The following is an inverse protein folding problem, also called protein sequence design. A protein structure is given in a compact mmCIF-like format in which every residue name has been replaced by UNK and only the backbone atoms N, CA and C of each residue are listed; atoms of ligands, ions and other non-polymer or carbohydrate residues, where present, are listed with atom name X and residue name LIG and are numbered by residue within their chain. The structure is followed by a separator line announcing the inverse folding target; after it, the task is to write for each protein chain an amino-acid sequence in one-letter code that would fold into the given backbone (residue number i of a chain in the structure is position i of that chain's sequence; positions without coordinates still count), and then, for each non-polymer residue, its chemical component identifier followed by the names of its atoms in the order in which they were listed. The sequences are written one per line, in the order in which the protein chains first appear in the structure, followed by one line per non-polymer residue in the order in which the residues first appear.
data_IF_559963249794
#
_entry.id   IF_559963249794
#
_cell.length_a   1.000
_cell.length_b   1.000
_cell.length_c   1.000
_cell.angle_alpha   90.00
_cell.angle_beta   90.00
_cell.angle_gamma   90.00
#
_symmetry.space_group_name_H-M   'P 1'
#
loop_
_entity.id
_entity.type
_entity.pdbx_description
1 polymer ?
#
# COMPACT_ATOMS: atom_id res chain seq x y z
N UNK A 1 4.90 2.14 9.03
CA UNK A 1 4.14 2.73 7.87
C UNK A 1 5.20 4.14 7.80
N UNK A 2 5.95 3.97 6.68
CA UNK A 2 6.32 5.43 6.24
C UNK A 2 5.30 6.17 5.34
N UNK A 3 5.46 7.38 5.39
CA UNK A 3 4.90 8.58 4.90
C UNK A 3 5.85 8.57 3.57
N UNK A 4 4.88 8.48 2.51
CA UNK A 4 5.58 9.00 0.98
C UNK A 4 5.46 10.03 0.46
N UNK A 5 6.45 11.30 0.05
CA UNK A 5 6.23 12.50 -0.49
C UNK A 5 6.86 12.67 -1.76
N UNK A 6 6.91 12.87 -2.61
CA UNK A 6 7.48 13.60 -3.60
C UNK A 6 8.82 13.37 -3.63
N UNK A 7 9.35 13.99 -2.37
CA UNK A 7 10.81 13.23 -2.23
C UNK A 7 10.76 12.44 -2.11
N UNK A 8 10.77 11.03 -1.79
CA UNK A 8 10.81 9.97 -1.31
C UNK A 8 10.06 8.64 -2.44
N UNK A 9 9.50 9.70 -3.66
CA UNK A 9 8.74 8.94 -4.33
C UNK A 9 9.51 8.11 -5.43
N UNK A 10 10.80 8.35 -5.74
CA UNK A 10 11.56 7.53 -6.33
C UNK A 10 12.44 6.22 -5.76
N UNK A 11 12.60 6.84 -4.18
CA UNK A 11 14.01 5.63 -3.77
C UNK A 11 12.14 4.58 -3.27
N UNK A 12 10.67 4.92 -3.17
CA UNK A 12 9.58 3.94 -3.12
C UNK A 12 9.50 3.36 -4.54
N UNK A 13 9.66 3.71 -5.51
CA UNK A 13 9.69 2.69 -6.89
C UNK A 13 10.55 1.97 -7.06
N UNK A 14 12.29 2.29 -6.33
CA UNK A 14 13.21 1.72 -6.61
C UNK A 14 13.04 0.86 -5.44
N UNK A 15 12.96 0.54 -4.61
CA UNK A 15 12.44 -0.55 -3.58
C UNK A 15 11.42 -1.92 -4.25
N UNK A 16 10.34 -1.23 -5.13
CA UNK A 16 9.40 -2.03 -5.58
C UNK A 16 10.15 -2.18 -7.23
N UNK A 17 11.32 -2.58 -7.29
CA UNK A 17 12.32 -3.14 -8.65
C UNK A 17 12.40 -4.51 -8.03
N UNK A 18 12.72 -4.69 -6.52
CA UNK A 18 13.10 -5.69 -5.94
C UNK A 18 11.93 -6.97 -5.57
N UNK A 19 11.39 -6.32 -4.89
CA UNK A 19 9.71 -6.73 -4.09
C UNK A 19 8.80 -6.23 -4.23
N UNK A 20 7.26 -6.25 -3.87
CA UNK A 20 6.30 -5.36 -4.28
C UNK A 20 5.76 -4.82 -2.80
N UNK A 21 5.65 -3.28 -3.28
CA UNK A 21 5.97 -2.31 -2.78
C UNK A 21 4.18 -1.75 -2.33
N UNK A 22 3.75 -1.67 -0.96
CA UNK A 22 2.69 -1.58 -0.89
C UNK A 22 2.43 -0.17 -0.34
N UNK A 23 1.36 0.22 -1.00
CA UNK A 23 1.58 1.96 -0.82
C UNK A 23 -0.52 2.47 -0.22
N UNK A 24 -0.44 2.84 0.79
CA UNK A 24 -1.85 3.40 1.01
C UNK A 24 -2.16 4.54 1.13
N UNK A 25 -3.10 4.91 -0.03
CA UNK A 25 -3.69 6.37 -0.15
C UNK A 25 -4.66 6.53 0.34
N UNK A 26 -4.45 7.88 1.29
CA UNK A 26 -5.89 8.51 2.28
C UNK A 26 -5.94 9.99 1.48
N UNK A 27 -6.74 10.70 2.67
CA UNK A 27 -7.34 11.47 2.78
C UNK A 27 -7.47 12.25 4.41
N UNK A 28 -7.23 13.01 4.86
CA UNK A 28 -7.57 13.57 5.67
C UNK A 28 -8.58 13.29 6.68
N UNK A 29 -9.79 13.63 6.29
CA UNK A 29 -10.79 13.58 6.38
C UNK A 29 -11.59 12.64 5.90
N UNK A 30 -10.96 11.13 6.31
CA UNK A 30 -11.86 10.28 5.65
C UNK A 30 -11.78 9.26 6.91
N UNK A 31 -13.11 9.23 6.85
CA UNK A 31 -13.52 8.35 8.18
C UNK A 31 -12.71 6.59 7.92
N UNK A 32 -13.55 5.66 6.75
CA UNK A 32 -13.05 4.91 6.27
C UNK A 32 -11.32 4.66 6.05
N UNK A 33 -10.59 5.45 5.29
CA UNK A 33 -9.24 5.68 5.33
C UNK A 33 -9.04 5.27 6.67
N UNK A 34 -9.11 5.39 7.77
CA UNK A 34 -8.56 5.73 8.73
C UNK A 34 -8.82 4.08 9.68
N UNK A 35 -10.15 3.78 9.30
CA UNK A 35 -10.30 2.32 9.60
C UNK A 35 -9.70 1.32 9.05
N UNK A 36 -9.49 1.65 7.38
CA UNK A 36 -8.39 0.98 6.55
C UNK A 36 -7.19 0.82 7.46
N UNK A 37 -6.73 2.00 7.58
CA UNK A 37 -5.52 2.01 7.73
C UNK A 37 -4.96 1.20 8.95
N UNK A 38 -5.72 1.30 10.19
CA UNK A 38 -6.12 0.07 11.51
C UNK A 38 -5.90 -1.14 11.17
N UNK A 39 -6.55 -1.96 9.66
CA UNK A 39 -6.90 -3.28 9.84
C UNK A 39 -5.52 -3.07 8.58
N UNK A 40 -4.66 -2.12 7.89
CA UNK A 40 -3.62 -2.95 7.43
C UNK A 40 -2.21 -3.19 8.36
N UNK A 41 -2.48 -2.27 9.52
CA UNK A 41 -1.07 -2.07 10.44
C UNK A 41 -0.89 -3.51 11.10
N UNK A 42 -2.63 -3.97 11.57
CA UNK A 42 -2.61 -5.48 11.89
C UNK A 42 -2.26 -6.16 10.93
N UNK A 43 -2.32 -6.44 9.75
CA UNK A 43 -1.73 -7.04 8.97
C UNK A 43 -0.41 -7.23 8.92
N UNK A 44 -0.19 -6.15 8.60
CA UNK A 44 1.79 -5.95 8.12
C UNK A 44 2.24 -6.53 9.54
N UNK A 45 2.02 -5.90 10.80
CA UNK A 45 2.51 -6.55 11.77
C UNK A 45 2.24 -8.44 11.69
N UNK A 46 1.11 -8.78 11.57
CA UNK A 46 1.19 -10.37 11.66
C UNK A 46 1.80 -10.97 10.28
N UNK A 47 2.01 -10.36 8.84
CA UNK A 47 3.04 -10.67 8.25
C UNK A 47 4.23 -10.55 8.40
N UNK A 48 4.69 -9.74 9.17
CA UNK A 48 6.59 -9.29 9.58
C UNK A 48 7.02 -10.20 10.90
N UNK A 49 5.43 -10.56 11.96
CA UNK A 49 6.20 -11.66 13.18
C UNK A 49 6.48 -13.06 12.26
N UNK A 50 4.89 -13.58 11.55
CA UNK A 50 5.12 -14.57 11.72
C UNK A 50 5.89 -15.39 10.16
N UNK A 51 5.81 -14.14 9.15
CA UNK A 51 7.12 -14.57 8.19
C UNK A 51 8.61 -14.21 8.49
N UNK A 52 8.98 -13.62 9.18
CA UNK A 52 10.31 -13.05 9.77
C UNK A 52 10.93 -12.70 8.74
N UNK A 53 9.56 -11.14 8.40
CA UNK A 53 9.75 -10.13 7.27
C UNK A 53 10.09 -8.94 7.62
N UNK A 54 10.68 -8.24 6.69
CA UNK A 54 10.44 -6.73 7.09
C UNK A 54 9.77 -5.95 5.76
N UNK A 55 8.54 -6.62 5.75
CA UNK A 55 7.47 -5.66 4.41
C UNK A 55 6.98 -4.28 5.06
N UNK A 56 7.51 -3.54 4.27
CA UNK A 56 7.51 -2.14 4.25
C UNK A 56 6.29 -1.47 3.58
N UNK A 57 5.54 -1.07 4.33
CA UNK A 57 4.17 -0.02 3.41
C UNK A 57 4.57 1.46 3.70
N UNK A 58 4.34 2.09 2.31
CA UNK A 58 3.74 3.55 2.75
C UNK A 58 2.82 4.35 2.28
N UNK A 59 2.88 5.24 3.19
CA UNK A 59 1.31 6.21 3.30
C UNK A 59 1.36 7.34 2.63
N UNK A 60 0.53 7.53 1.76
CA UNK A 60 0.35 8.73 1.07
C UNK A 60 -0.92 9.51 1.28
N UNK A 61 -1.13 11.12 1.64
CA UNK A 61 -2.07 11.72 1.11
C UNK A 61 -2.07 11.70 -0.10
N UNK A 62 -3.06 11.46 -0.82
CA UNK A 62 -3.42 11.95 -2.47
C UNK A 62 -3.65 13.17 -2.63
N UNK A 63 -3.68 13.59 -1.21
CA UNK A 63 -4.30 15.65 -1.97
C UNK A 63 -2.70 16.21 -2.08
N UNK A 64 -2.20 15.76 -1.83
CA UNK A 64 -0.69 16.07 -1.64
C UNK A 64 -0.01 15.99 -2.77
N UNK A 65 -0.47 14.78 -3.56
CA UNK A 65 0.52 14.28 -4.80
C UNK A 65 -0.78 13.60 -5.75
N UNK A 66 -1.59 14.92 -6.11
CA UNK A 66 -2.59 13.95 -7.28
C UNK A 66 -2.42 13.16 -8.27
N UNK A 67 -1.36 14.03 -8.88
CA UNK A 67 -0.34 13.01 -9.88
C UNK A 67 -0.59 11.55 -9.86
N UNK A 68 -0.37 11.29 -8.66
CA UNK A 68 -0.41 9.78 -8.46
C UNK A 68 -2.06 9.00 -8.39
N UNK A 69 -3.06 9.94 -8.38
CA UNK A 69 -4.53 9.48 -8.75
C UNK A 69 -4.55 9.11 -10.43
N UNK A 70 -4.08 9.96 -11.28
CA UNK A 70 -4.34 10.00 -12.83
C UNK A 70 -2.97 8.89 -13.53
N UNK A 71 -2.09 8.82 -12.62
CA UNK A 71 -0.73 7.99 -13.13
C UNK A 71 -1.21 6.57 -12.88
N UNK A 72 -1.74 6.02 -11.69
CA UNK A 72 -2.04 4.54 -11.22
C UNK A 72 -3.52 4.47 -11.47
N UNK A 73 -4.35 5.26 -12.16
CA UNK A 73 -5.88 5.43 -12.18
C UNK A 73 -6.36 5.17 -11.20
N UNK A 74 -6.36 5.68 -10.24
CA UNK A 74 -6.93 5.64 -8.65
C UNK A 74 -8.12 6.40 -8.80
N UNK A 75 -9.48 5.70 -8.50
CA UNK A 75 -10.70 6.31 -8.83
C UNK A 75 -11.14 6.60 -6.97
N UNK A 76 -10.69 6.44 -5.79
CA UNK A 76 -11.35 6.86 -4.80
C UNK A 76 -10.28 6.00 -3.49
N UNK A 77 -10.43 7.04 -2.34
CA UNK A 77 -9.51 6.14 -1.21
C UNK A 77 -10.33 5.66 -0.08
N UNK A 78 -9.89 4.98 0.32
CA UNK A 78 -9.09 4.37 0.79
C UNK A 78 -8.64 3.77 -0.37
N UNK A 79 -7.30 3.18 -0.81
CA UNK A 79 -6.77 2.58 -2.19
C UNK A 79 -5.53 1.77 -1.45
N UNK A 80 -5.29 0.78 -1.74
CA UNK A 80 -4.01 -0.28 -1.22
C UNK A 80 -3.64 -0.66 -2.89
N UNK A 81 -2.63 0.11 -2.74
CA UNK A 81 -1.97 0.46 -4.55
C UNK A 81 -0.38 -1.04 -4.51
N UNK A 82 -0.97 -1.98 -5.18
CA UNK A 82 0.17 -3.08 -5.13
C UNK A 82 0.74 -2.05 -6.04
N UNK A 83 2.32 -2.00 -6.44
CA UNK A 83 3.26 -1.98 -7.14
C UNK A 83 4.14 -2.72 -7.11
N UNK A 84 4.55 -3.23 -8.47
CA UNK A 84 5.67 -4.09 -8.71
C UNK A 84 6.72 -3.64 -9.94
N UNK A 85 7.96 -3.09 -10.10
CA UNK A 85 8.67 -2.70 -11.09
C UNK A 85 7.90 -1.04 -11.31
N UNK A 86 7.60 -0.33 -10.02
CA UNK A 86 6.78 0.73 -10.65
C UNK A 86 5.81 0.75 -11.44
N UNK A 87 5.07 -0.62 -11.87
CA UNK A 87 3.62 -0.53 -12.02
C UNK A 87 2.83 -1.28 -11.37
N UNK A 88 1.32 -0.35 -11.63
CA UNK A 88 0.86 -0.77 -10.49
C UNK A 88 -0.36 -2.36 -10.64
N UNK A 89 0.11 -3.04 -9.86
CA UNK A 89 -0.42 -4.53 -10.66
C UNK A 89 -2.05 -4.79 -9.76
N UNK A 90 -2.21 -4.28 -8.61
CA UNK A 90 -3.38 -4.58 -7.92
C UNK A 90 -3.77 -3.17 -7.50
N UNK A 91 -5.18 -2.73 -7.26
CA UNK A 91 -5.89 -1.51 -6.32
C UNK A 91 -6.78 -2.06 -5.46
N UNK A 92 -7.12 -1.81 -4.58
CA UNK A 92 -7.50 -2.85 -3.29
C UNK A 92 -8.29 -1.76 -3.03
N UNK A 93 -9.69 -1.35 -3.29
CA UNK A 93 -10.40 -0.16 -2.75
C UNK A 93 -11.23 -0.68 -1.13
N UNK A 94 -11.92 -1.72 -1.20
CA UNK A 94 -12.72 -2.12 -0.23
C UNK A 94 -11.74 -3.21 0.50
N UNK A 95 -11.25 -2.46 1.76
CA UNK A 95 -10.49 -2.89 2.50
C UNK A 95 -11.12 -4.27 3.36
N UNK A 96 -12.17 -4.44 3.70
CA UNK A 96 -12.89 -5.40 4.45
C UNK A 96 -12.28 -5.59 5.59
N UNK A 97 -11.32 -6.56 6.00
CA UNK A 97 -10.92 -6.67 7.05
C UNK A 97 -9.55 -7.00 7.21
N UNK A 98 -8.68 -6.87 8.26
CA UNK A 98 -7.13 -7.24 8.33
C UNK A 98 -7.06 -8.68 7.79
N UNK A 99 -7.95 -9.37 7.88
CA UNK A 99 -7.59 -10.83 7.38
C UNK A 99 -7.67 -10.61 5.91
N UNK A 100 -8.27 -9.80 5.01
CA UNK A 100 -8.23 -9.54 3.68
C UNK A 100 -7.17 -9.38 3.40
N UNK A 101 -6.65 -7.80 4.03
CA UNK A 101 -5.81 -7.27 3.23
C UNK A 101 -4.12 -8.53 3.79
N UNK A 102 -4.21 -9.32 4.80
CA UNK A 102 -3.32 -10.11 5.09
C UNK A 102 -3.18 -11.03 3.63
N UNK A 103 -3.98 -11.91 3.31
CA UNK A 103 -4.28 -12.34 2.26
C UNK A 103 -4.04 -12.25 1.09
N UNK A 104 -4.23 -11.03 0.56
CA UNK A 104 -3.44 -10.16 -0.73
C UNK A 104 -2.47 -9.77 -0.69
N UNK A 105 -1.71 -9.34 0.76
CA UNK A 105 -0.26 -8.76 0.76
C UNK A 105 0.34 -10.34 0.24
N UNK A 106 -0.13 -11.41 1.10
CA UNK A 106 0.69 -12.94 1.41
C UNK A 106 0.88 -13.34 -0.11
N UNK A 107 -0.63 -13.09 -1.26
CA UNK A 107 -0.46 -13.83 -2.62
C UNK A 107 0.67 -12.74 -3.32
N UNK A 108 0.35 -11.38 -3.35
CA UNK A 108 1.37 -10.63 -3.89
C UNK A 108 2.94 -10.64 -3.82
N UNK A 109 2.84 -11.08 -2.76
CA UNK A 109 4.59 -11.33 -1.72
C UNK A 109 5.15 -12.91 -2.93
N UNK A 110 4.24 -13.95 -3.02
CA UNK A 110 4.40 -15.38 -2.99
C UNK A 110 4.35 -15.27 -5.07
N UNK A 111 3.93 -14.55 -5.45
CA UNK A 111 4.12 -14.24 -6.85
C UNK A 111 5.57 -13.23 -7.07
N UNK A 112 5.97 -13.50 -6.40
CA UNK A 112 7.16 -12.79 -7.18
C UNK A 112 8.61 -13.71 -6.64
N UNK A 113 8.30 -14.70 -7.03
CA UNK A 113 9.09 -16.11 -7.29
C UNK A 113 10.34 -15.99 -8.33
#
# INVERSE_FOLDING_TARGET
MKEITRKSWENMINLSLDEPFFLYLETPLCGTCKMGKRMLEVALETINTQKDRNVQVGICNINEMPELAEKYGITSVPCLLILSRGIAVKRVYALQSAGNIYQTMIKSLEKEV
#
